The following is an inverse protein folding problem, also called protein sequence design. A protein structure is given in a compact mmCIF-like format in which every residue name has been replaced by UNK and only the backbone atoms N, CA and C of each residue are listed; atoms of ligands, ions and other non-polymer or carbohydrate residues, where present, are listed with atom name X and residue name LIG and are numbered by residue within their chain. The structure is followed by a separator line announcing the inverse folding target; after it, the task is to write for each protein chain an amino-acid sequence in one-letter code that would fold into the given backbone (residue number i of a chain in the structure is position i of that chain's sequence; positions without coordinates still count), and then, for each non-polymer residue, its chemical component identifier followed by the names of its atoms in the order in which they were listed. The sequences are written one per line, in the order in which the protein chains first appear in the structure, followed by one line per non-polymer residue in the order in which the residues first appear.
data_IF_582030313871
#
_entry.id   IF_582030313871
#
_cell.length_a   1.000
_cell.length_b   1.000
_cell.length_c   1.000
_cell.angle_alpha   90.00
_cell.angle_beta   90.00
_cell.angle_gamma   90.00
#
_symmetry.space_group_name_H-M   'P 1'
#
loop_
_entity.id
_entity.type
_entity.pdbx_description
1 polymer ?
#
# COMPACT_ATOMS: atom_id res chain seq x y z
N UNK A 1 -1.43 -16.36 26.69
CA UNK A 1 -1.82 -15.90 24.91
C UNK A 1 -1.47 -14.66 24.90
N UNK A 2 -0.75 -14.72 24.07
CA UNK A 2 -0.21 -13.67 23.04
C UNK A 2 -1.18 -13.17 22.29
N UNK A 3 -2.05 -12.11 22.22
CA UNK A 3 -3.12 -11.60 21.42
C UNK A 3 -1.86 -10.66 20.10
N UNK A 4 -2.63 -10.96 19.00
CA UNK A 4 -1.97 -10.53 17.94
C UNK A 4 -2.27 -9.16 17.61
N UNK A 5 -1.82 -8.07 17.84
CA UNK A 5 -2.30 -6.82 17.69
C UNK A 5 -2.85 -6.79 16.11
N UNK A 6 -4.08 -6.57 16.11
CA UNK A 6 -5.07 -6.16 15.11
C UNK A 6 -4.81 -4.95 14.54
N UNK A 7 -4.28 -5.59 12.78
CA UNK A 7 -4.05 -4.70 12.16
C UNK A 7 -4.94 -3.55 11.58
N UNK A 8 -4.48 -2.33 11.86
CA UNK A 8 -5.60 -0.97 11.83
C UNK A 8 -5.92 -0.79 10.53
N UNK A 9 -4.95 -0.89 9.72
CA UNK A 9 -5.32 -1.04 7.87
C UNK A 9 -4.31 -2.40 7.45
N UNK A 10 -4.80 -2.86 6.13
CA UNK A 10 -4.99 -4.29 5.34
C UNK A 10 -4.94 -3.65 3.78
N UNK A 11 -4.27 -4.20 3.07
CA UNK A 11 -4.04 -3.66 1.73
C UNK A 11 -4.79 -4.93 1.17
N UNK A 12 -6.04 -5.06 0.29
CA UNK A 12 -6.85 -6.38 -0.23
C UNK A 12 -6.11 -6.36 -1.63
N UNK A 13 -6.46 -5.42 -2.43
CA UNK A 13 -6.31 -5.35 -3.82
C UNK A 13 -6.14 -4.01 -4.62
N UNK A 14 -5.30 -4.51 -6.00
CA UNK A 14 -5.28 -3.01 -6.89
C UNK A 14 -5.48 -3.68 -8.15
N UNK A 15 -6.69 -4.11 -8.61
CA UNK A 15 -6.89 -4.33 -10.03
C UNK A 15 -8.41 -3.64 -10.45
N UNK A 16 -7.94 -3.69 -11.92
CA UNK A 16 -9.17 -3.05 -12.88
C UNK A 16 -9.18 -1.42 -12.21
N UNK A 17 -8.03 -1.14 -11.60
CA UNK A 17 -8.04 0.79 -11.15
C UNK A 17 -8.78 1.02 -9.92
N UNK A 18 -9.23 -0.45 -9.32
CA UNK A 18 -9.56 -0.67 -7.88
C UNK A 18 -8.75 -0.61 -6.89
N UNK A 19 -8.63 0.39 -6.22
CA UNK A 19 -7.74 -0.27 -4.91
C UNK A 19 -8.45 -0.29 -3.66
N UNK A 20 -8.18 -1.91 -3.48
CA UNK A 20 -9.16 -2.22 -1.85
C UNK A 20 -7.99 -2.41 -0.87
N UNK A 21 -8.70 -1.64 0.25
CA UNK A 21 -8.03 -1.44 1.39
C UNK A 21 -9.36 -1.39 2.66
N UNK A 22 -8.58 -2.36 3.64
CA UNK A 22 -9.56 -2.48 4.83
C UNK A 22 -9.17 -1.54 5.99
N UNK A 23 -9.61 -0.70 6.51
CA UNK A 23 -9.09 0.06 7.18
C UNK A 23 -10.31 -0.17 8.88
N UNK A 24 -10.05 -1.01 9.86
CA UNK A 24 -9.90 -1.06 11.16
C UNK A 24 -11.12 -2.80 10.41
N UNK A 25 -12.31 -2.33 10.70
CA UNK A 25 -13.67 -3.17 10.10
C UNK A 25 -13.94 -3.33 9.46
N UNK A 26 -13.84 -1.70 8.43
CA UNK A 26 -14.87 -2.01 7.30
C UNK A 26 -13.80 -1.88 5.74
N UNK A 27 -14.22 -2.28 4.81
CA UNK A 27 -13.65 -2.26 3.84
C UNK A 27 -13.77 -0.78 2.54
N UNK A 28 -12.53 -0.53 2.37
CA UNK A 28 -12.98 0.43 1.49
C UNK A 28 -12.39 0.68 0.09
N UNK A 29 -12.78 1.02 -1.01
CA UNK A 29 -12.21 1.11 -2.16
C UNK A 29 -12.06 2.38 -2.96
N UNK A 30 -11.24 2.73 -3.70
CA UNK A 30 -10.65 3.66 -4.01
C UNK A 30 -11.18 3.69 -5.66
N UNK A 31 -11.90 4.73 -6.27
CA UNK A 31 -11.87 4.23 -7.62
C UNK A 31 -12.38 5.58 -8.14
N UNK A 32 -11.50 5.80 -9.84
CA UNK A 32 -11.22 7.34 -10.14
C UNK A 32 -11.65 8.57 -9.39
N UNK A 33 -10.85 8.26 -8.35
CA UNK A 33 -10.15 8.95 -7.27
C UNK A 33 -11.51 9.40 -6.32
N UNK A 34 -12.37 9.01 -6.37
CA UNK A 34 -13.00 8.62 -5.18
C UNK A 34 -13.17 7.57 -4.37
N UNK A 35 -13.67 8.01 -3.19
CA UNK A 35 -13.69 6.78 -1.76
C UNK A 35 -14.45 6.23 -1.44
N UNK A 36 -14.94 4.78 -1.68
CA UNK A 36 -16.62 4.74 -1.23
C UNK A 36 -15.88 3.49 -0.11
N UNK A 37 -17.05 3.24 0.56
CA UNK A 37 -17.03 2.35 1.81
C UNK A 37 -17.74 1.13 1.04
N UNK A 38 -17.55 -0.07 1.54
CA UNK A 38 -18.45 -1.06 1.23
C UNK A 38 -19.00 -1.63 2.63
N UNK A 39 -20.28 -2.10 1.98
CA UNK A 39 -21.23 -2.51 2.93
C UNK A 39 -21.20 -4.16 2.87
N UNK A 40 -22.00 -4.73 4.31
CA UNK A 40 -21.82 -6.26 4.28
C UNK A 40 -22.42 -6.96 3.55
N UNK A 41 -23.11 -6.24 2.41
CA UNK A 41 -24.08 -6.91 1.70
C UNK A 41 -22.93 -6.63 -0.03
N UNK A 42 -22.20 -5.74 0.14
CA UNK A 42 -21.70 -5.24 -0.66
C UNK A 42 -22.16 -3.67 -1.95
N UNK A 43 -22.16 -3.32 -1.08
CA UNK A 43 -22.96 -2.01 -1.69
C UNK A 43 -21.89 -0.92 -1.41
N UNK A 44 -21.50 0.18 -2.54
CA UNK A 44 -21.07 0.89 -2.34
C UNK A 44 -21.11 2.26 -1.69
N UNK A 45 -20.67 2.81 -0.56
CA UNK A 45 -21.18 4.03 -0.02
C UNK A 45 -20.46 5.38 -0.53
N UNK A 46 -20.40 6.07 -1.28
CA UNK A 46 -19.58 7.29 -1.74
C UNK A 46 -18.84 8.18 -0.15
N UNK A 47 -17.98 8.19 -0.20
CA UNK A 47 -17.32 8.98 1.10
C UNK A 47 -17.60 10.54 0.68
N UNK A 48 -18.56 11.26 1.30
CA UNK A 48 -18.73 12.34 1.00
C UNK A 48 -17.48 13.65 1.61
N UNK A 49 -17.58 14.37 0.80
CA UNK A 49 -16.26 15.70 1.55
C UNK A 49 -16.48 15.97 2.65
N UNK A 50 -17.84 16.01 3.54
CA UNK A 50 -17.85 16.37 5.12
C UNK A 50 -17.32 15.06 5.75
N UNK A 51 -17.43 13.47 5.57
CA UNK A 51 -16.63 12.80 6.54
C UNK A 51 -15.19 12.58 6.04
N UNK A 52 -14.69 12.68 4.82
CA UNK A 52 -13.56 13.05 4.53
C UNK A 52 -12.60 14.34 5.48
N UNK A 53 -13.37 15.62 6.20
CA UNK A 53 -13.17 16.04 6.58
C UNK A 53 -13.15 15.82 8.44
N UNK A 54 -14.18 14.83 8.19
CA UNK A 54 -14.20 14.45 9.94
C UNK A 54 -13.14 13.25 9.91
N UNK A 55 -12.76 12.31 8.46
CA UNK A 55 -12.18 11.28 8.85
C UNK A 55 -10.69 11.51 7.90
N UNK A 56 -10.07 12.56 8.10
CA UNK A 56 -8.98 12.48 6.94
C UNK A 56 -7.92 10.91 7.01
N UNK A 57 -8.13 10.50 8.55
CA UNK A 57 -7.30 9.05 8.18
C UNK A 57 -7.65 8.59 7.04
N UNK A 58 -8.76 8.12 6.55
CA UNK A 58 -8.93 6.88 5.56
C UNK A 58 -8.37 7.72 3.75
N UNK A 59 -8.25 8.63 3.94
CA UNK A 59 -7.29 9.69 2.60
C UNK A 59 -5.94 9.31 2.81
N UNK A 60 -5.87 9.16 3.94
CA UNK A 60 -4.25 9.27 4.48
C UNK A 60 -3.74 7.87 4.34
N UNK A 61 -4.33 6.98 4.62
CA UNK A 61 -4.45 5.83 4.98
C UNK A 61 -4.02 4.68 3.31
N UNK A 62 -4.88 5.61 2.48
CA UNK A 62 -5.03 5.29 0.89
C UNK A 62 -3.51 5.57 0.23
N UNK A 63 -3.59 6.87 0.62
CA UNK A 63 -2.08 7.80 0.21
C UNK A 63 -0.65 6.81 0.44
N UNK A 64 -1.19 6.47 1.83
CA UNK A 64 0.46 5.67 2.54
C UNK A 64 0.68 4.42 1.61
N UNK A 65 -0.66 3.41 2.11
CA UNK A 65 -0.60 2.00 1.15
C UNK A 65 0.09 2.35 -0.26
N UNK A 66 -0.41 2.78 -1.02
CA UNK A 66 -0.12 3.62 -2.21
C UNK A 66 1.20 3.37 -2.22
N UNK A 67 1.76 4.37 -1.62
CA UNK A 67 3.07 4.64 -1.80
C UNK A 67 4.36 3.26 -1.49
N UNK A 68 3.29 2.55 -0.08
CA UNK A 68 4.17 1.58 -0.08
C UNK A 68 4.07 0.48 -1.03
N UNK A 69 2.97 0.15 -1.69
CA UNK A 69 2.76 -0.82 -2.70
C UNK A 69 3.89 -0.04 -3.80
N UNK A 70 4.15 1.07 -4.41
CA UNK A 70 5.13 1.33 -5.34
C UNK A 70 6.61 0.93 -5.23
N UNK A 71 6.85 0.91 -3.56
CA UNK A 71 7.96 1.00 -2.91
C UNK A 71 8.38 -1.02 -3.50
N UNK A 72 7.23 -1.50 -2.69
CA UNK A 72 7.63 -3.22 -2.98
C UNK A 72 7.81 -3.07 -4.03
N UNK A 73 6.35 -2.88 -5.24
CA UNK A 73 6.96 -3.41 -6.93
C UNK A 73 8.23 -2.49 -7.22
N UNK A 74 8.70 -1.52 -6.93
CA UNK A 74 10.24 -1.16 -7.15
C UNK A 74 11.46 -2.44 -6.82
N UNK A 75 11.20 -2.63 -5.46
CA UNK A 75 11.97 -3.61 -4.82
C UNK A 75 12.14 -4.91 -5.18
N UNK A 76 10.94 -5.51 -5.50
CA UNK A 76 10.75 -6.88 -6.19
C UNK A 76 11.57 -6.73 -7.84
N UNK A 77 11.23 -5.20 -8.43
CA UNK A 77 11.70 -4.92 -10.13
C UNK A 77 13.19 -5.04 -9.76
N UNK A 78 13.88 -4.39 -8.72
CA UNK A 78 15.13 -3.87 -8.55
C UNK A 78 15.82 -5.32 -8.33
N UNK A 79 15.29 -6.61 -7.40
CA UNK A 79 15.80 -7.65 -6.92
C UNK A 79 15.91 -9.00 -8.52
N UNK A 80 14.80 -8.65 -9.07
CA UNK A 80 14.48 -9.62 -10.25
C UNK A 80 15.51 -8.93 -11.47
N UNK A 81 16.11 -7.76 -11.66
CA UNK A 81 16.71 -7.43 -12.70
C UNK A 81 18.31 -7.57 -12.36
N UNK A 82 18.09 -8.11 -11.14
CA UNK A 82 20.07 -8.48 -10.54
C UNK A 82 20.74 -7.22 -10.58
N UNK A 83 20.46 -5.67 -11.04
CA UNK A 83 20.58 -4.33 -10.71
C UNK A 83 21.17 -4.33 -9.29
N UNK A 84 22.69 -3.85 -9.08
CA UNK A 84 22.74 -3.81 -7.93
C UNK A 84 22.37 -2.38 -7.48
N UNK A 85 21.60 -2.71 -6.23
CA UNK A 85 21.23 -1.19 -5.76
C UNK A 85 22.29 -0.32 -5.16
N UNK A 86 22.25 0.89 -4.96
CA UNK A 86 23.84 1.94 -4.06
C UNK A 86 24.41 1.09 -3.07
N UNK A 87 23.49 0.56 -2.54
CA UNK A 87 24.17 0.11 -0.81
C UNK A 87 24.78 -1.70 -1.15
N UNK A 88 24.10 -2.39 -2.32
CA UNK A 88 24.84 -3.68 -2.69
C UNK A 88 26.06 -3.26 -3.82
N UNK A 89 26.55 -2.01 -4.44
CA UNK A 89 27.62 -1.53 -5.26
C UNK A 89 28.40 -1.49 -4.27
N UNK A 90 28.24 -0.40 -3.08
CA UNK A 90 28.93 -0.05 -2.09
C UNK A 90 29.33 -1.04 -1.43
N UNK A 91 28.73 -2.08 -0.96
CA UNK A 91 29.34 -3.51 -0.25
C UNK A 91 30.33 -4.05 -1.12
N UNK A 92 29.98 -4.39 -2.43
CA UNK A 92 30.61 -5.04 -3.29
C UNK A 92 32.27 -4.63 -3.72
N UNK A 93 32.43 -3.24 -3.47
CA UNK A 93 33.24 -2.08 -3.73
C UNK A 93 34.21 -2.03 -2.64
N UNK A 94 33.71 -2.07 -1.58
CA UNK A 94 34.28 -2.50 0.11
C UNK A 94 35.31 -4.08 0.22
N UNK A 95 34.29 -4.73 -0.72
CA UNK A 95 34.54 -6.39 -0.52
C UNK A 95 35.58 -6.49 -2.01
N UNK A 96 36.15 -5.36 -2.31
CA UNK A 96 36.78 -5.71 -3.86
C UNK A 96 36.60 -7.04 -4.54
N UNK A 97 34.75 -7.15 -4.88
CA UNK A 97 34.02 -7.74 -5.96
C UNK A 97 33.87 -7.28 -7.01
N UNK A 98 34.53 -5.79 -7.16
CA UNK A 98 34.38 -5.38 -8.33
C UNK A 98 35.09 -5.24 -10.00
N UNK A 99 34.42 -6.35 -10.63
CA UNK A 99 35.71 -6.74 -11.66
C UNK A 99 35.00 -7.76 -12.84
N UNK A 100 34.15 -7.90 -13.28
CA UNK A 100 33.62 -9.14 -14.53
C UNK A 100 32.86 -8.10 -14.98
#
# INVERSE_FOLDING_TARGET
MTSIPQKKTEFISNENGEFRMRIYSYEYIQKDGEIYRVSKSGYLFLIEFAEHLEKPWIRLSFERERKFQKRKALAIGLQNSNIPSYERRAFKKRMGWVGA
#
